data_IF_401239375382
#
_entry.id   IF_401239375382
#
_cell.length_a   1.000
_cell.length_b   1.000
_cell.length_c   1.000
_cell.angle_alpha   90.00
_cell.angle_beta   90.00
_cell.angle_gamma   90.00
#
_symmetry.space_group_name_H-M   'P 1'
#
loop_
_entity.id
_entity.type
_entity.pdbx_description
1 polymer ?
#
# COMPACT_ATOMS: atom_id res chain seq x y z
N UNK A 1 -38.20 -3.12 -14.70
CA UNK A 1 -37.16 -2.32 -14.30
C UNK A 1 -36.45 -1.64 -15.48
N UNK A 2 -36.24 -0.28 -14.86
CA UNK A 2 -35.54 0.86 -15.95
C UNK A 2 -34.17 0.19 -16.00
N UNK A 3 -32.84 -0.05 -16.99
CA UNK A 3 -31.96 -0.74 -17.38
C UNK A 3 -30.97 0.86 -16.74
N UNK A 4 -30.63 0.68 -15.70
CA UNK A 4 -29.38 2.13 -15.05
C UNK A 4 -27.91 1.13 -15.11
N UNK A 5 -27.33 2.14 -16.63
CA UNK A 5 -25.89 1.17 -16.78
C UNK A 5 -25.08 1.66 -15.95
N UNK A 6 -25.36 3.07 -14.82
CA UNK A 6 -24.64 2.97 -13.92
C UNK A 6 -24.42 1.96 -12.59
N UNK A 7 -25.54 1.24 -12.26
CA UNK A 7 -26.09 0.31 -11.00
C UNK A 7 -25.15 -0.65 -11.41
N UNK A 8 -25.52 -1.29 -13.20
CA UNK A 8 -24.91 -2.06 -13.95
C UNK A 8 -22.89 -2.43 -13.53
N UNK A 9 -22.80 -1.36 -14.06
CA UNK A 9 -21.22 -1.13 -13.70
C UNK A 9 -20.66 -1.25 -12.43
N UNK A 10 -21.24 -1.10 -11.08
CA UNK A 10 -20.82 -1.42 -10.02
C UNK A 10 -20.99 -3.17 -10.11
N UNK A 11 -22.23 -2.99 -10.15
CA UNK A 11 -22.84 -5.05 -9.59
C UNK A 11 -21.30 -5.57 -10.83
N UNK A 12 -20.95 -5.74 -11.80
CA UNK A 12 -20.23 -6.42 -12.91
C UNK A 12 -18.87 -5.84 -12.54
N UNK A 13 -18.19 -5.12 -11.40
CA UNK A 13 -17.40 -4.68 -11.52
C UNK A 13 -16.09 -3.79 -12.59
N UNK A 14 -16.70 -3.05 -12.97
CA UNK A 14 -16.26 -2.23 -14.11
C UNK A 14 -16.18 -0.90 -13.77
N UNK A 15 -16.71 -0.16 -12.71
CA UNK A 15 -16.86 1.07 -12.53
C UNK A 15 -15.87 1.89 -12.08
N UNK A 16 -15.67 2.74 -12.84
CA UNK A 16 -13.92 3.73 -12.81
C UNK A 16 -14.16 4.80 -11.56
N UNK A 17 -15.58 4.96 -11.24
CA UNK A 17 -16.17 6.58 -10.80
C UNK A 17 -16.72 6.02 -10.34
N UNK A 18 -17.15 5.09 -8.69
CA UNK A 18 -18.09 4.63 -8.05
C UNK A 18 -18.58 5.96 -7.15
N UNK A 19 -18.05 6.91 -6.99
CA UNK A 19 -18.60 8.36 -6.08
C UNK A 19 -19.71 8.98 -6.89
N UNK A 20 -19.69 8.71 -8.18
CA UNK A 20 -20.88 9.00 -8.96
C UNK A 20 -21.94 8.51 -8.80
N UNK A 21 -21.99 7.09 -8.79
CA UNK A 21 -23.16 6.06 -8.25
C UNK A 21 -23.40 5.55 -6.84
N UNK A 22 -22.05 5.32 -6.20
CA UNK A 22 -22.30 5.11 -4.55
C UNK A 22 -22.20 6.04 -3.32
N UNK A 23 -22.86 6.20 -2.22
CA UNK A 23 -22.84 7.33 -1.29
C UNK A 23 -23.99 8.20 -1.84
N UNK A 24 -23.77 9.35 -1.14
CA UNK A 24 -24.74 10.43 -1.14
C UNK A 24 -24.99 11.14 -2.17
N UNK A 25 -26.37 11.33 -3.12
CA UNK A 25 -26.26 11.90 -4.00
C UNK A 25 -27.87 12.92 -4.31
N UNK A 26 -27.83 13.92 -4.86
CA UNK A 26 -28.93 14.95 -4.91
C UNK A 26 -30.30 14.30 -5.72
N UNK A 27 -31.28 14.34 -4.89
CA UNK A 27 -32.18 13.60 -5.89
C UNK A 27 -33.13 14.56 -6.53
N UNK A 28 -33.37 14.50 -7.96
CA UNK A 28 -33.90 15.69 -8.93
C UNK A 28 -35.70 15.46 -8.24
N UNK A 29 -35.93 15.10 -7.22
CA UNK A 29 -37.45 14.88 -6.71
C UNK A 29 -37.59 16.24 -5.71
N UNK A 30 -36.51 17.16 -5.87
CA UNK A 30 -36.85 18.47 -4.90
C UNK A 30 -35.26 19.25 -3.87
N UNK A 31 -34.97 20.43 -3.63
CA UNK A 31 -34.16 20.77 -2.80
C UNK A 31 -33.59 20.02 -1.53
N UNK A 32 -34.65 19.70 -1.12
CA UNK A 32 -34.30 18.91 0.26
C UNK A 32 -34.11 17.23 0.31
N UNK A 33 -34.35 16.54 -0.74
CA UNK A 33 -33.84 15.30 -0.74
C UNK A 33 -32.59 14.36 -1.48
N UNK A 34 -32.04 13.50 -0.40
CA UNK A 34 -30.87 13.09 -1.27
C UNK A 34 -30.82 11.24 -1.23
N UNK A 35 -30.28 10.95 -2.58
CA UNK A 35 -30.45 9.29 -2.87
C UNK A 35 -28.96 8.96 -2.13
N UNK A 36 -29.26 8.01 -0.96
CA UNK A 36 -28.41 6.87 -0.62
C UNK A 36 -28.04 5.78 -1.43
N UNK A 37 -27.05 5.63 -2.04
CA UNK A 37 -26.50 3.68 -2.42
C UNK A 37 -25.48 3.31 -1.97
N UNK A 38 -25.39 2.45 -1.22
CA UNK A 38 -24.92 1.00 -1.54
C UNK A 38 -24.57 -0.16 -1.69
N UNK A 39 -23.43 -0.61 -2.00
CA UNK A 39 -23.24 -2.26 -3.04
C UNK A 39 -23.03 -3.05 -1.82
N UNK A 40 -24.19 -3.96 -1.89
CA UNK A 40 -23.84 -5.09 -0.51
C UNK A 40 -24.34 -6.56 -0.51
N UNK A 41 -23.69 -6.93 -1.61
CA UNK A 41 -23.93 -8.50 -2.59
C UNK A 41 -23.85 -9.56 -1.63
N UNK A 42 -23.52 -9.67 -0.22
CA UNK A 42 -23.44 -10.19 0.43
C UNK A 42 -24.77 -10.08 1.78
N UNK A 43 -24.95 -9.23 1.46
CA UNK A 43 -26.07 -8.91 2.18
C UNK A 43 -27.97 -9.29 2.02
N UNK A 44 -28.68 -9.91 2.71
CA UNK A 44 -29.86 -9.75 1.94
C UNK A 44 -30.93 -8.78 2.53
N UNK A 45 -30.40 -7.92 3.71
CA UNK A 45 -31.08 -6.78 3.92
C UNK A 45 -30.17 -6.02 4.26
N UNK A 46 -30.83 -4.31 4.22
CA UNK A 46 -29.94 -3.42 4.99
C UNK A 46 -30.70 -2.08 4.96
N UNK A 47 -30.12 -1.44 6.45
CA UNK A 47 -30.47 -0.48 7.27
C UNK A 47 -29.98 0.72 7.15
N UNK A 48 -30.03 2.25 6.88
CA UNK A 48 -29.24 3.02 7.03
C UNK A 48 -29.13 3.40 8.55
N UNK A 49 -28.37 3.76 9.12
CA UNK A 49 -28.68 4.22 10.56
C UNK A 49 -27.91 6.00 10.25
N UNK A 50 -28.74 6.73 11.20
CA UNK A 50 -28.53 8.11 11.18
C UNK A 50 -27.97 8.18 12.84
N UNK A 51 -27.11 9.19 13.07
CA UNK A 51 -27.06 9.60 14.46
C UNK A 51 -28.30 10.46 14.99
N UNK A 52 -29.34 9.53 16.33
CA UNK A 52 -30.45 10.13 17.02
C UNK A 52 -32.10 10.27 16.00
N UNK A 53 -31.78 9.26 14.89
CA UNK A 53 -33.07 8.98 14.11
C UNK A 53 -32.62 7.10 14.48
N UNK A 54 -34.04 6.71 13.84
CA UNK A 54 -34.38 5.16 13.88
C UNK A 54 -33.79 4.81 12.51
N UNK A 55 -33.42 3.26 12.92
CA UNK A 55 -32.56 2.74 11.62
C UNK A 55 -34.06 2.66 9.88
N UNK A 56 -33.73 2.68 8.89
CA UNK A 56 -34.32 2.77 8.01
C UNK A 56 -34.10 1.48 7.28
N UNK A 57 -35.12 1.05 6.70
CA UNK A 57 -34.92 -0.06 5.78
C UNK A 57 -34.78 0.58 4.09
N UNK A 58 -33.47 0.39 3.60
CA UNK A 58 -33.21 0.51 2.40
C UNK A 58 -33.82 -1.03 1.70
N UNK A 59 -34.05 0.07 0.48
CA UNK A 59 -35.25 -1.24 -0.92
C UNK A 59 -33.45 -1.28 -1.88
N UNK A 60 -34.15 -2.77 -1.94
CA UNK A 60 -32.97 -3.55 -2.82
C UNK A 60 -33.65 -3.57 -4.16
N UNK A 61 -32.56 -2.42 -5.18
CA UNK A 61 -33.00 -1.78 -6.53
C UNK A 61 -32.17 -3.01 -7.46
N UNK A 62 -30.80 -3.74 -7.11
CA UNK A 62 -30.55 -4.97 -7.95
C UNK A 62 -29.93 -5.94 -7.69
N UNK A 63 -30.19 -7.43 -7.98
CA UNK A 63 -30.13 -8.74 -7.51
C UNK A 63 -28.89 -8.91 -7.27
N UNK A 64 -28.21 -8.84 -7.69
CA UNK A 64 -27.04 -8.63 -7.01
C UNK A 64 -26.10 -7.76 -5.60
N UNK A 65 -27.04 -6.83 -5.33
CA UNK A 65 -26.67 -6.36 -3.70
C UNK A 65 -27.00 -5.15 -4.17
N UNK A 66 -27.20 -4.33 -4.55
CA UNK A 66 -27.75 -2.69 -4.76
C UNK A 66 -28.62 -2.36 -3.92
N UNK A 67 -28.34 -1.34 -2.96
CA UNK A 67 -29.57 -1.26 -1.57
C UNK A 67 -29.97 0.69 -2.50
N UNK A 68 -30.83 0.91 -2.46
CA UNK A 68 -30.91 2.72 -2.37
C UNK A 68 -32.32 2.75 -1.44
N UNK A 69 -31.85 4.51 -0.84
CA UNK A 69 -32.85 4.64 -0.15
C UNK A 69 -33.24 6.13 -0.51
N UNK A 70 -33.97 7.06 -0.43
CA UNK A 70 -34.24 8.82 -0.34
C UNK A 70 -34.74 9.19 1.27
N UNK A 71 -33.79 10.18 1.26
CA UNK A 71 -34.26 10.37 2.61
C UNK A 71 -33.99 12.08 2.46
N UNK A 72 -34.62 12.92 3.56
CA UNK A 72 -34.01 14.12 3.62
C UNK A 72 -32.66 14.33 4.15
N UNK A 73 -31.78 14.74 3.51
CA UNK A 73 -29.99 14.77 3.62
C UNK A 73 -30.09 14.84 4.98
N UNK A 74 -29.36 13.65 5.18
CA UNK A 74 -28.50 13.71 6.65
C UNK A 74 -27.70 14.64 6.98
N UNK A 75 -27.69 15.43 8.10
CA UNK A 75 -26.73 16.01 8.10
C UNK A 75 -25.58 15.98 8.08
N UNK A 76 -24.21 16.22 7.26
CA UNK A 76 -23.02 16.05 7.21
C UNK A 76 -22.55 15.01 7.49
N UNK A 77 -22.60 13.83 6.74
CA UNK A 77 -21.68 12.46 6.41
C UNK A 77 -21.24 11.98 7.66
N UNK A 78 -22.16 11.80 8.66
CA UNK A 78 -22.65 10.57 9.68
C UNK A 78 -23.33 9.39 9.88
N UNK A 79 -23.72 8.32 8.51
CA UNK A 79 -24.29 7.46 8.60
C UNK A 79 -23.99 6.26 8.65
N UNK A 80 -24.46 4.95 9.36
CA UNK A 80 -23.92 4.18 8.73
C UNK A 80 -24.66 2.81 7.85
N UNK A 81 -24.22 1.92 7.85
CA UNK A 81 -24.42 0.69 7.08
C UNK A 81 -25.56 -0.19 8.51
N UNK A 82 -25.94 -0.79 8.42
CA UNK A 82 -26.38 -1.93 9.61
C UNK A 82 -26.76 -3.03 8.24
N UNK A 83 -26.50 -4.16 8.13
CA UNK A 83 -26.30 -5.22 6.99
C UNK A 83 -26.95 -6.76 7.85
N UNK A 84 -27.64 -7.26 7.55
CA UNK A 84 -28.08 -8.82 7.70
C UNK A 84 -27.68 -9.98 6.60
N UNK A 85 -26.87 -10.62 6.88
CA UNK A 85 -26.65 -11.58 6.14
C UNK A 85 -27.55 -12.55 5.64
N UNK A 86 -27.87 -13.95 4.82
CA UNK A 86 -28.08 -14.67 4.16
C UNK A 86 -28.33 -15.53 5.35
N UNK A 87 -27.37 -15.83 6.45
CA UNK A 87 -26.83 -16.35 7.54
C UNK A 87 -27.90 -15.86 9.10
N UNK A 88 -28.45 -14.68 8.58
CA UNK A 88 -29.46 -13.98 9.80
C UNK A 88 -28.15 -12.96 10.78
N UNK A 89 -26.58 -13.13 10.22
CA UNK A 89 -25.24 -13.16 11.07
C UNK A 89 -25.76 -11.02 10.61
N UNK A 90 -25.77 -10.37 11.79
CA UNK A 90 -25.64 -8.96 11.48
C UNK A 90 -24.54 -8.03 11.74
N UNK A 91 -23.77 -7.23 10.96
CA UNK A 91 -23.20 -6.42 11.12
C UNK A 91 -22.62 -4.81 10.99
N UNK A 92 -22.48 -3.98 11.17
CA UNK A 92 -22.26 -2.25 10.84
C UNK A 92 -21.07 -2.10 10.32
N UNK A 93 -21.12 -1.41 9.31
CA UNK A 93 -20.43 -0.47 8.48
C UNK A 93 -20.15 1.05 8.13
N UNK A 94 -19.47 2.22 8.20
CA UNK A 94 -19.50 2.89 7.34
C UNK A 94 -19.49 2.91 5.85
N UNK A 95 -19.95 3.66 5.47
CA UNK A 95 -20.15 3.73 3.88
C UNK A 95 -18.52 4.40 3.49
N UNK A 96 -17.49 3.85 2.96
CA UNK A 96 -16.40 4.28 2.37
C UNK A 96 -16.95 5.46 0.89
N UNK A 97 -17.81 5.70 0.25
CA UNK A 97 -18.17 6.74 -0.36
C UNK A 97 -18.46 8.00 0.52
N UNK A 98 -18.93 8.25 1.16
CA UNK A 98 -19.42 9.48 2.24
C UNK A 98 -17.84 9.81 2.62
N UNK A 99 -16.99 9.79 2.39
CA UNK A 99 -15.78 10.27 3.19
C UNK A 99 -15.18 11.07 2.07
N UNK A 100 -14.13 11.97 1.87
CA UNK A 100 -13.94 12.84 0.94
C UNK A 100 -12.37 12.06 0.27
N UNK A 101 -11.88 12.63 -0.64
CA UNK A 101 -10.82 11.54 -1.21
C UNK A 101 -9.43 12.99 -0.93
N UNK A 102 -8.45 12.38 -0.31
CA UNK A 102 -7.18 12.70 0.49
C UNK A 102 -5.92 13.21 -0.60
N UNK A 103 -6.30 12.94 -1.37
CA UNK A 103 -5.20 13.63 -2.81
C UNK A 103 -5.92 15.00 -3.17
N UNK A 104 -4.73 15.68 -2.77
CA UNK A 104 -4.73 17.20 -3.93
C UNK A 104 -4.68 17.16 -4.76
N UNK A 105 -5.13 18.68 -6.10
CA UNK A 105 -4.58 18.16 -7.28
C UNK A 105 -2.67 18.36 -7.30
N UNK A 106 -2.37 19.25 -6.43
CA UNK A 106 -1.15 19.13 -6.03
C UNK A 106 -0.34 17.98 -6.02
N UNK A 107 -1.09 17.00 -5.19
CA UNK A 107 -0.25 15.91 -4.83
C UNK A 107 -0.33 15.46 -5.93
N UNK A 108 -1.30 15.43 -6.97
CA UNK A 108 -1.25 14.47 -8.24
C UNK A 108 -0.30 15.03 -9.46
N UNK A 109 -0.37 16.17 -9.33
CA UNK A 109 0.64 17.00 -10.28
C UNK A 109 2.33 16.81 -10.37
N UNK A 110 2.38 16.89 -8.86
CA UNK A 110 3.78 17.04 -8.29
C UNK A 110 4.54 15.18 -8.59
N UNK A 111 3.59 14.37 -8.55
CA UNK A 111 3.66 13.05 -8.74
C UNK A 111 4.05 12.74 -10.12
N UNK A 112 2.79 13.24 -11.54
CA UNK A 112 2.91 12.93 -12.63
C UNK A 112 4.49 13.55 -13.42
N UNK A 113 4.82 14.89 -12.37
CA UNK A 113 5.52 15.95 -13.20
C UNK A 113 7.07 15.28 -12.62
N UNK A 114 7.07 14.29 -11.39
CA UNK A 114 8.20 13.26 -11.38
C UNK A 114 9.32 14.32 -10.32
N UNK A 115 8.29 15.57 -9.52
CA UNK A 115 8.97 15.89 -8.64
C UNK A 115 8.60 15.59 -7.25
N UNK A 116 7.89 14.92 -6.94
CA UNK A 116 6.84 14.51 -5.54
C UNK A 116 8.42 13.30 -4.74
N UNK A 117 9.23 14.13 -4.20
CA UNK A 117 10.44 13.27 -3.69
C UNK A 117 10.16 12.35 -2.03
N UNK A 118 8.88 12.75 -1.83
CA UNK A 118 7.99 12.17 -1.03
C UNK A 118 6.83 11.09 -1.30
N UNK A 119 6.47 10.74 -2.61
CA UNK A 119 5.15 10.32 -3.00
C UNK A 119 5.04 9.21 -1.88
N UNK A 120 5.84 8.27 -1.20
CA UNK A 120 5.27 7.63 0.00
C UNK A 120 4.50 7.77 1.38
N UNK A 121 4.43 9.55 1.69
CA UNK A 121 3.48 10.13 2.27
C UNK A 121 1.69 10.24 1.90
N UNK A 122 1.72 9.83 0.71
CA UNK A 122 0.13 9.99 0.03
C UNK A 122 -0.08 8.90 -0.55
N UNK A 123 0.48 7.80 -1.51
CA UNK A 123 0.36 7.04 -2.13
C UNK A 123 0.46 5.67 -0.89
N UNK A 124 -0.24 4.63 -1.73
CA UNK A 124 -0.42 3.01 -0.87
C UNK A 124 -1.40 3.19 0.00
N UNK A 125 -1.23 2.53 1.04
CA UNK A 125 -1.95 2.86 2.31
C UNK A 125 -1.49 3.76 3.41
N UNK A 126 -2.55 4.63 3.70
CA UNK A 126 -2.00 5.76 4.88
C UNK A 126 -3.19 5.36 6.01
N UNK A 127 -2.50 5.25 6.75
CA UNK A 127 -3.58 5.78 8.09
C UNK A 127 -4.21 6.61 8.62
N UNK A 128 -5.22 6.96 8.47
CA UNK A 128 -5.54 8.42 8.95
C UNK A 128 -7.08 8.16 9.70
N UNK A 129 -7.12 9.50 10.11
CA UNK A 129 -8.70 9.73 10.89
C UNK A 129 -9.49 10.98 10.06
N UNK A 130 -10.44 10.68 9.15
CA UNK A 130 -11.14 11.77 8.92
C UNK A 130 -12.67 11.80 9.20
N UNK A 131 -13.02 13.03 9.53
CA UNK A 131 -13.82 13.23 9.94
C UNK A 131 -14.64 12.31 11.72
N UNK A 132 -13.46 12.10 12.33
CA UNK A 132 -13.29 11.25 13.60
C UNK A 132 -13.79 9.63 13.42
N UNK A 133 -13.66 9.17 11.88
CA UNK A 133 -13.54 7.47 12.13
C UNK A 133 -11.90 7.42 11.58
N UNK A 134 -11.08 6.45 12.20
CA UNK A 134 -9.93 5.72 11.68
C UNK A 134 -10.32 4.85 10.61
N UNK A 135 -9.27 4.79 9.59
CA UNK A 135 -9.57 3.85 8.20
C UNK A 135 -8.17 4.03 7.95
N UNK A 136 -8.10 3.81 6.85
CA UNK A 136 -6.86 3.79 5.60
C UNK A 136 -7.23 3.93 4.44
N UNK A 137 -6.26 4.95 3.96
CA UNK A 137 -6.23 5.70 2.75
C UNK A 137 -5.35 4.66 1.38
N UNK A 138 -6.34 4.78 0.82
CA UNK A 138 -5.18 3.39 -0.04
C UNK A 138 -5.13 5.02 -1.29
N UNK A 139 -4.13 5.02 -2.52
CA UNK A 139 -3.87 5.47 -3.59
C UNK A 139 -3.06 4.78 -4.43
N UNK A 140 -2.80 4.26 -5.70
CA UNK A 140 -2.30 3.69 -6.55
C UNK A 140 -2.28 4.52 -8.06
N UNK A 141 -1.28 4.41 -8.83
CA UNK A 141 -1.31 4.83 -9.97
C UNK A 141 -1.34 3.79 -11.01
N UNK A 142 -2.27 3.79 -11.87
CA UNK A 142 -2.18 2.43 -12.40
C UNK A 142 -3.50 3.18 -14.08
N UNK A 143 -2.58 4.25 -15.02
CA UNK A 143 -3.04 5.16 -15.92
C UNK A 143 -4.55 4.26 -17.11
N UNK A 144 -3.90 3.02 -17.27
CA UNK A 144 -4.38 2.48 -17.91
C UNK A 144 -5.87 1.16 -17.49
N UNK A 145 -5.20 1.14 -16.51
CA UNK A 145 -6.95 0.87 -16.13
C UNK A 145 -8.05 0.86 -16.50
N UNK A 146 -9.06 -0.09 -16.63
CA UNK A 146 -10.18 -0.05 -16.58
C UNK A 146 -11.05 0.19 -15.39
N UNK A 147 -10.58 -0.40 -14.06
CA UNK A 147 -10.89 -0.56 -13.17
C UNK A 147 -9.87 -0.71 -11.91
N UNK A 148 -9.80 0.06 -10.85
CA UNK A 148 -9.14 -0.35 -9.58
C UNK A 148 -9.87 -0.82 -8.24
N UNK A 149 -9.29 -1.68 -7.39
CA UNK A 149 -9.80 -2.27 -6.36
C UNK A 149 -9.19 -2.06 -5.45
N UNK A 150 -9.62 -2.16 -4.15
CA UNK A 150 -9.12 -2.60 -2.89
C UNK A 150 -10.02 -4.09 -2.74
N UNK A 151 -9.17 -4.97 -2.52
CA UNK A 151 -9.09 -6.21 -1.95
C UNK A 151 -8.72 -6.92 -0.97
N UNK A 152 -8.71 -7.56 0.35
CA UNK A 152 -8.72 -7.84 1.41
C UNK A 152 -9.57 -8.79 2.16
N UNK A 153 -9.41 -9.10 3.73
CA UNK A 153 -10.26 -9.80 4.09
C UNK A 153 -11.83 -9.63 4.26
N UNK A 154 -11.37 -8.62 4.39
CA UNK A 154 -12.38 -7.54 4.77
C UNK A 154 -13.38 -7.19 4.13
N UNK A 155 -13.40 -7.60 2.80
CA UNK A 155 -14.59 -7.80 1.73
C UNK A 155 -14.61 -9.02 1.09
N UNK A 156 -13.97 -10.18 1.73
CA UNK A 156 -13.70 -11.37 1.37
C UNK A 156 -13.19 -11.49 -0.37
N UNK A 157 -12.40 -10.85 -0.07
CA UNK A 157 -11.27 -10.56 -1.70
C UNK A 157 -12.42 -10.49 -2.80
N UNK A 158 -13.56 -9.50 -3.15
CA UNK A 158 -14.15 -8.91 -3.59
C UNK A 158 -13.98 -7.87 -4.24
N UNK A 159 -12.97 -7.96 -5.54
CA UNK A 159 -13.19 -6.23 -5.76
C UNK A 159 -14.42 -5.28 -6.48
N UNK A 160 -15.64 -6.30 -5.96
CA UNK A 160 -16.69 -5.14 -6.31
C UNK A 160 -17.04 -4.36 -5.16
N UNK A 161 -16.75 -4.87 -4.04
CA UNK A 161 -17.20 -4.08 -2.84
C UNK A 161 -16.28 -2.56 -3.01
N UNK A 162 -15.19 -2.76 -3.20
CA UNK A 162 -14.53 -1.28 -3.23
C UNK A 162 -13.49 -1.04 -4.20
N UNK A 163 -14.68 -1.05 -5.11
CA UNK A 163 -13.76 -0.07 -6.36
C UNK A 163 -13.26 1.55 -5.95
N UNK A 164 -12.25 1.48 -6.43
CA UNK A 164 -11.42 3.37 -6.30
C UNK A 164 -11.79 4.22 -7.63
N UNK A 165 -12.19 5.60 -7.01
CA UNK A 165 -12.07 6.71 -7.72
C UNK A 165 -10.88 6.91 -8.50
N UNK A 166 -11.05 6.75 -9.86
CA UNK A 166 -9.94 7.62 -10.61
C UNK A 166 -10.16 9.05 -10.69
N UNK A 167 -8.77 9.98 -10.25
CA UNK A 167 -8.39 11.28 -9.96
C UNK A 167 -8.27 12.01 -11.19
N UNK A 168 -9.25 12.22 -12.28
CA UNK A 168 -9.04 12.90 -13.31
C UNK A 168 -8.15 12.58 -14.63
N UNK A 169 -7.25 12.83 -15.16
CA UNK A 169 -6.40 12.77 -15.73
C UNK A 169 -5.13 12.07 -15.65
N UNK A 170 -4.65 12.46 -13.84
CA UNK A 170 -3.75 11.68 -13.12
C UNK A 170 -3.06 10.46 -13.69
N UNK A 171 -3.79 9.15 -13.93
CA UNK A 171 -3.88 8.06 -13.53
C UNK A 171 -4.02 7.72 -12.09
N UNK A 172 -4.01 8.12 -11.21
CA UNK A 172 -4.06 7.63 -9.57
C UNK A 172 -5.69 7.30 -9.35
N UNK A 173 -5.59 6.31 -8.36
CA UNK A 173 -7.27 5.60 -8.16
C UNK A 173 -7.09 5.75 -6.60
N UNK A 174 -8.00 6.69 -6.14
CA UNK A 174 -7.96 6.35 -4.35
C UNK A 174 -9.14 6.08 -4.08
N UNK A 175 -9.03 5.18 -2.89
CA UNK A 175 -10.06 5.30 -1.71
C UNK A 175 -10.09 5.20 -0.24
N UNK A 176 -10.87 5.70 0.27
CA UNK A 176 -11.23 5.78 1.97
C UNK A 176 -12.05 4.48 2.27
N UNK A 177 -11.01 3.45 3.07
CA UNK A 177 -12.04 2.33 3.77
C UNK A 177 -11.90 2.88 5.18
N UNK A 178 -12.80 3.29 6.01
CA UNK A 178 -13.43 3.19 7.43
C UNK A 178 -13.12 1.84 8.27
N UNK A 179 -12.59 2.05 9.77
CA UNK A 179 -12.67 0.87 9.90
C UNK A 179 -11.57 0.23 9.86
N UNK A 180 -10.30 0.36 9.05
CA UNK A 180 -9.21 -0.75 8.87
C UNK A 180 -8.39 -0.19 9.61
N UNK A 181 -7.06 -1.13 9.97
CA UNK A 181 -5.97 -1.11 10.55
C UNK A 181 -4.70 -1.78 10.41
N UNK A 182 -3.65 -1.11 11.56
CA UNK A 182 -2.43 -1.93 11.14
C UNK A 182 -2.56 -3.20 11.39
N UNK A 183 -2.29 -4.13 10.26
CA UNK A 183 -2.19 -5.51 9.95
C UNK A 183 -3.38 -5.95 9.27
N UNK A 184 -4.04 -5.27 8.77
CA UNK A 184 -4.89 -5.83 7.39
C UNK A 184 -4.13 -6.04 6.41
N UNK A 185 -5.23 -7.35 6.25
CA UNK A 185 -4.22 -7.70 4.35
C UNK A 185 -5.13 -6.70 3.30
N UNK A 186 -3.99 -6.78 2.38
CA UNK A 186 -4.78 -6.26 1.05
C UNK A 186 -3.95 -6.05 -0.22
N UNK A 187 -4.81 -6.03 -1.52
CA UNK A 187 -4.30 -6.15 -3.01
C UNK A 187 -5.11 -5.38 -3.24
N UNK A 188 -3.98 -4.62 -4.22
CA UNK A 188 -5.17 -4.18 -5.62
C UNK A 188 -5.38 -5.00 -6.64
N UNK A 189 -6.80 -5.08 -7.01
CA UNK A 189 -7.27 -5.74 -8.24
C UNK A 189 -7.40 -4.85 -8.94
N UNK A 190 -6.81 -5.03 -10.06
CA UNK A 190 -6.67 -4.09 -11.76
C UNK A 190 -7.26 -4.59 -12.44
N UNK A 191 -8.55 -4.25 -12.91
CA UNK A 191 -9.21 -4.68 -14.69
C UNK A 191 -8.27 -3.77 -15.29
N UNK A 192 -8.36 -4.73 -16.25
CA UNK A 192 -7.27 -3.78 -17.55
C UNK A 192 -8.71 -3.80 -18.61
N UNK A 193 -7.64 -2.82 -19.32
CA UNK A 193 -9.21 -2.99 -21.07
C UNK A 193 -8.83 -3.69 -21.33
N UNK A 194 -8.46 -5.06 -21.60
CA UNK A 194 -8.81 -6.62 -22.26
C UNK A 194 -9.39 -6.94 -21.61
N UNK A 195 -10.36 -6.88 -20.38
CA UNK A 195 -10.79 -7.43 -19.46
C UNK A 195 -10.38 -8.33 -18.83
N UNK A 196 -8.43 -8.28 -18.62
CA UNK A 196 -8.34 -9.12 -17.72
C UNK A 196 -8.31 -8.55 -16.49
N UNK A 197 -8.22 -9.52 -15.04
CA UNK A 197 -7.87 -9.28 -13.69
C UNK A 197 -6.60 -9.25 -13.41
N UNK A 198 -5.83 -8.74 -12.69
CA UNK A 198 -4.65 -8.64 -12.16
C UNK A 198 -4.64 -8.65 -10.84
N UNK A 199 -4.39 -9.30 -9.75
CA UNK A 199 -3.76 -8.82 -8.24
C UNK A 199 -3.23 -8.72 -7.88
N UNK A 200 -2.44 -7.65 -7.86
CA UNK A 200 -1.04 -6.86 -7.22
C UNK A 200 -0.84 -6.59 -6.21
N UNK A 201 0.30 -6.49 -5.46
CA UNK A 201 0.58 -5.67 -4.16
C UNK A 201 1.02 -4.39 -4.59
N UNK A 202 0.93 -3.91 -3.32
CA UNK A 202 1.05 -2.31 -3.37
C UNK A 202 2.49 -1.62 -3.67
N UNK A 203 2.73 -0.79 -4.44
CA UNK A 203 4.34 -0.80 -5.10
C UNK A 203 4.74 0.30 -3.84
N UNK A 204 4.00 0.98 -3.27
CA UNK A 204 3.93 2.05 -2.00
C UNK A 204 3.76 1.07 -0.68
N UNK A 205 3.56 -0.18 -0.51
CA UNK A 205 3.39 -0.96 0.40
C UNK A 205 4.42 -0.82 1.56
N UNK A 206 4.15 -0.93 3.37
CA UNK A 206 4.97 -1.06 4.01
C UNK A 206 5.42 -1.77 4.89
N UNK A 207 4.38 -3.01 4.28
CA UNK A 207 5.02 -4.06 4.62
C UNK A 207 4.71 -5.10 3.36
N UNK A 208 4.72 -6.79 3.77
CA UNK A 208 4.78 -7.37 3.22
C UNK A 208 3.97 -8.19 4.05
N UNK A 209 3.23 -9.66 3.42
CA UNK A 209 3.04 -11.27 4.25
C UNK A 209 4.10 -11.75 4.04
N UNK A 210 4.31 -13.01 4.87
CA UNK A 210 5.88 -13.52 4.82
C UNK A 210 5.37 -14.56 3.49
N UNK A 211 6.43 -14.90 2.88
CA UNK A 211 6.30 -15.82 1.42
C UNK A 211 6.06 -17.12 1.86
N UNK A 212 5.13 -17.95 1.18
CA UNK A 212 5.08 -17.51 -0.12
C UNK A 212 3.62 -16.71 -0.34
N UNK A 213 3.08 -16.17 0.52
CA UNK A 213 1.90 -15.44 0.18
C UNK A 213 2.37 -13.76 0.08
N UNK A 214 1.69 -13.18 -0.58
CA UNK A 214 1.67 -12.00 -1.54
C UNK A 214 0.75 -11.11 -1.16
N UNK A 215 0.29 -10.68 -0.22
CA UNK A 215 -0.69 -9.21 0.29
C UNK A 215 0.25 -8.55 0.80
N UNK A 216 -0.20 -7.19 0.64
CA UNK A 216 0.78 -6.18 1.74
C UNK A 216 -0.62 -6.05 2.29
N UNK A 217 0.14 -5.94 3.64
CA UNK A 217 0.22 -5.31 5.38
C UNK A 217 0.16 -4.16 5.31
N UNK A 218 -1.44 -3.36 6.14
CA UNK A 218 -1.63 -2.16 6.46
C UNK A 218 -0.67 -1.62 7.49
N UNK A 219 0.77 -0.61 7.49
CA UNK A 219 1.47 -0.44 8.68
C UNK A 219 1.58 0.59 8.61
N UNK A 220 1.61 1.02 10.26
CA UNK A 220 1.78 2.56 10.46
C UNK A 220 3.26 2.74 10.75
N UNK A 221 4.27 3.43 9.53
CA UNK A 221 6.03 3.83 9.82
C UNK A 221 5.77 4.98 10.68
N UNK A 222 4.97 5.63 11.81
CA UNK A 222 5.25 6.62 12.06
C UNK A 222 5.28 6.14 13.84
N UNK A 223 5.08 5.10 14.51
CA UNK A 223 5.01 4.69 15.73
C UNK A 223 6.22 4.29 16.23
N UNK A 224 7.14 4.13 16.00
CA UNK A 224 8.61 3.25 16.30
C UNK A 224 9.31 4.98 16.74
N UNK A 225 9.35 4.72 17.92
CA UNK A 225 10.60 5.93 19.44
C UNK A 225 12.10 5.20 19.28
N UNK A 226 12.55 6.60 18.03
CA UNK A 226 13.92 6.30 18.09
C UNK A 226 14.77 6.61 19.20
N UNK A 227 16.31 5.93 19.71
CA UNK A 227 16.81 6.69 20.48
C UNK A 227 18.44 6.88 19.89
N UNK A 228 18.44 7.52 18.45
CA UNK A 228 19.38 7.59 17.91
C UNK A 228 19.82 9.06 17.70
N UNK A 229 19.65 9.96 18.29
CA UNK A 229 19.44 11.20 18.04
C UNK A 229 20.93 11.96 18.42
N UNK A 230 21.65 10.97 19.26
CA UNK A 230 23.46 11.16 19.35
C UNK A 230 23.74 10.85 17.81
N UNK A 231 23.07 9.79 17.52
CA UNK A 231 24.05 9.64 16.37
C UNK A 231 23.47 10.30 15.30
N UNK A 232 22.74 10.77 14.97
CA UNK A 232 21.78 12.10 14.16
C UNK A 232 22.67 12.70 13.92
N UNK A 233 22.99 13.77 15.15
CA UNK A 233 23.77 14.81 15.17
C UNK A 233 25.26 14.44 15.08
N UNK A 234 26.16 13.72 15.22
CA UNK A 234 26.95 13.03 14.77
C UNK A 234 27.32 13.26 13.94
N UNK A 235 25.94 12.81 12.95
CA UNK A 235 26.49 12.31 11.81
C UNK A 235 26.45 13.81 10.73
N UNK A 236 25.35 14.90 11.46
CA UNK A 236 25.38 16.06 10.42
C UNK A 236 26.81 17.27 11.07
N UNK A 237 27.85 16.61 11.50
CA UNK A 237 29.02 17.47 11.96
C UNK A 237 30.15 16.61 11.21
N UNK A 238 30.16 15.30 11.01
CA UNK A 238 31.10 14.31 10.57
C UNK A 238 31.83 15.08 9.00
N UNK A 239 33.11 15.28 9.03
CA UNK A 239 33.55 15.34 7.74
C UNK A 239 33.63 14.53 7.13
N UNK A 240 33.31 13.36 6.78
CA UNK A 240 33.29 11.99 6.00
C UNK A 240 34.42 12.11 4.64
N UNK A 241 34.77 13.13 4.48
CA UNK A 241 36.35 13.09 3.53
C UNK A 241 37.67 12.99 4.28
N UNK A 242 37.41 12.79 5.95
CA UNK A 242 38.10 13.05 6.70
C UNK A 242 38.50 11.76 7.79
N UNK A 243 37.24 11.19 7.67
CA UNK A 243 36.96 10.18 8.65
C UNK A 243 37.45 8.77 7.77
N UNK A 244 38.10 7.57 8.41
CA UNK A 244 38.50 6.37 7.85
C UNK A 244 36.52 5.55 7.74
N UNK A 245 36.26 4.79 6.89
CA UNK A 245 35.30 4.07 6.69
C UNK A 245 35.64 2.78 6.40
N UNK A 246 35.31 1.43 6.80
CA UNK A 246 35.28 0.41 6.92
C UNK A 246 34.04 -0.04 7.16
N UNK A 247 33.36 -0.84 6.12
CA UNK A 247 32.28 -1.19 6.24
C UNK A 247 32.00 -2.82 5.72
N UNK A 248 31.44 -3.56 6.69
CA UNK A 248 31.26 -4.88 6.83
C UNK A 248 29.95 -4.90 6.16
N UNK A 249 30.39 -5.76 4.94
CA UNK A 249 29.14 -6.06 4.02
C UNK A 249 28.35 -7.91 4.48
N UNK A 250 27.29 -7.16 4.34
CA UNK A 250 26.44 -9.11 5.04
C UNK A 250 24.98 -9.21 4.51
N UNK A 251 24.88 -10.11 4.43
CA UNK A 251 23.33 -11.33 3.90
C UNK A 251 22.93 -11.41 4.98
N UNK A 252 22.15 -11.10 5.16
CA UNK A 252 21.52 -11.02 6.86
C UNK A 252 20.63 -12.53 6.92
N UNK A 253 20.31 -12.94 6.02
CA UNK A 253 19.56 -14.34 5.82
C UNK A 253 21.07 -15.55 5.81
N UNK A 254 22.14 -15.31 5.60
CA UNK A 254 23.42 -16.13 5.23
C UNK A 254 24.14 -16.30 6.23
N UNK A 255 24.59 -14.49 7.09
CA UNK A 255 25.35 -14.79 8.39
C UNK A 255 25.30 -15.73 9.38
N UNK A 256 24.23 -15.73 9.85
CA UNK A 256 23.92 -16.57 10.90
C UNK A 256 22.41 -17.43 11.01
N UNK A 257 22.33 -18.55 11.16
CA UNK A 257 21.28 -19.53 11.11
C UNK A 257 20.93 -20.05 12.35
N UNK A 258 19.60 -20.47 13.02
CA UNK A 258 19.17 -20.87 13.96
C UNK A 258 18.57 -22.11 13.61
N UNK A 259 18.32 -23.12 15.11
CA UNK A 259 17.87 -24.40 14.45
C UNK A 259 19.30 -25.55 14.46
N UNK A 260 18.45 -26.49 14.23
CA UNK A 260 19.42 -28.26 14.50
C UNK A 260 20.20 -28.27 13.06
N UNK A 261 19.52 -28.08 11.93
CA UNK A 261 20.12 -27.30 10.93
C UNK A 261 20.16 -26.26 9.75
N UNK A 262 20.04 -25.15 11.27
CA UNK A 262 20.45 -24.05 10.56
C UNK A 262 19.22 -23.80 9.52
N UNK A 263 18.17 -24.33 9.68
CA UNK A 263 16.80 -24.03 8.78
C UNK A 263 15.61 -22.69 8.95
N UNK A 264 16.36 -22.18 10.11
CA UNK A 264 15.63 -20.69 10.76
C UNK A 264 16.28 -19.97 10.56
N UNK A 265 16.08 -18.44 10.25
CA UNK A 265 16.60 -16.89 10.23
C UNK A 265 16.33 -16.77 11.85
N UNK A 266 17.69 -15.69 11.80
CA UNK A 266 17.60 -14.90 12.88
C UNK A 266 16.59 -13.87 12.67
N UNK A 267 15.75 -13.05 13.31
CA UNK A 267 14.97 -11.92 13.25
C UNK A 267 16.23 -10.47 13.59
N UNK A 268 15.73 -9.81 12.97
CA UNK A 268 16.27 -8.07 13.29
C UNK A 268 16.76 -7.97 14.50
N UNK A 269 16.33 -8.79 15.47
CA UNK A 269 15.95 -7.89 16.90
C UNK A 269 17.56 -9.09 17.47
N UNK A 270 17.50 -10.36 16.94
CA UNK A 270 18.33 -11.02 17.00
C UNK A 270 20.19 -10.92 16.65
N UNK A 271 19.64 -10.29 15.46
CA UNK A 271 20.40 -9.95 13.93
C UNK A 271 21.39 -8.86 15.01
N UNK A 272 20.67 -7.88 15.47
CA UNK A 272 20.99 -6.86 16.64
C UNK A 272 22.15 -7.18 17.67
N UNK A 273 21.47 -8.06 18.56
CA UNK A 273 22.05 -8.64 19.74
C UNK A 273 23.43 -9.77 19.28
N UNK A 274 23.61 -10.16 17.82
CA UNK A 274 24.70 -10.84 17.56
C UNK A 274 25.86 -10.32 16.84
N UNK A 275 24.99 -9.45 16.01
CA UNK A 275 25.88 -9.14 14.35
C UNK A 275 26.68 -7.97 15.24
N UNK A 276 25.97 -6.69 15.75
CA UNK A 276 26.58 -5.47 16.05
C UNK A 276 27.93 -5.71 16.94
N UNK A 277 27.77 -6.58 17.85
CA UNK A 277 28.88 -6.26 18.70
C UNK A 277 30.05 -7.23 18.02
N UNK A 278 30.01 -8.05 17.14
CA UNK A 278 30.50 -8.62 16.35
C UNK A 278 31.65 -7.89 15.00
N UNK A 279 31.13 -7.04 14.63
CA UNK A 279 30.81 -5.80 13.56
C UNK A 279 31.89 -4.93 14.83
N UNK A 280 32.03 -4.63 15.50
CA UNK A 280 32.12 -3.57 16.64
C UNK A 280 33.88 -4.21 17.05
N UNK A 281 33.72 -5.29 17.02
CA UNK A 281 35.08 -6.24 18.06
C UNK A 281 35.92 -6.11 17.00
N UNK A 282 35.45 -6.37 15.71
CA UNK A 282 36.45 -6.17 14.29
C UNK A 282 36.89 -4.73 14.05
N UNK A 283 36.39 -3.42 14.51
CA UNK A 283 36.98 -2.40 14.51
C UNK A 283 36.17 -1.88 13.30
N UNK A 284 35.21 -2.25 12.71
CA UNK A 284 34.07 -1.67 11.64
C UNK A 284 33.84 -0.79 12.04
N UNK A 285 33.31 0.68 11.16
CA UNK A 285 32.22 2.06 11.69
C UNK A 285 31.07 1.58 10.87
N UNK A 286 30.90 0.53 9.50
CA UNK A 286 29.54 0.53 9.19
C UNK A 286 29.15 -0.99 8.78
N UNK A 287 27.93 -1.42 8.78
CA UNK A 287 26.99 -2.27 7.99
C UNK A 287 26.60 -2.40 7.20
N UNK A 288 27.08 -2.86 5.53
CA UNK A 288 26.46 -2.75 4.45
C UNK A 288 25.63 -4.07 4.48
N UNK A 289 24.39 -3.81 4.40
CA UNK A 289 23.36 -4.86 4.04
C UNK A 289 22.81 -4.78 2.67
N UNK A 290 23.71 -5.97 2.17
CA UNK A 290 23.21 -6.40 0.91
C UNK A 290 21.45 -6.57 0.77
N UNK A 291 20.42 -6.58 -0.33
CA UNK A 291 19.49 -6.03 -0.61
C UNK A 291 18.20 -6.67 1.13
N UNK A 292 17.33 -5.96 1.99
CA UNK A 292 16.88 -6.31 2.41
C UNK A 292 15.11 -5.78 2.98
N UNK A 293 15.02 -5.26 1.23
CA UNK A 293 13.88 -5.40 0.78
C UNK A 293 12.92 -6.14 0.37
N UNK A 294 11.52 -6.42 -0.03
CA UNK A 294 11.08 -7.42 0.52
C UNK A 294 11.20 -7.83 -1.35
N UNK A 295 11.12 -9.60 -0.94
CA UNK A 295 11.77 -10.11 -2.69
C UNK A 295 11.09 -11.56 -2.40
N UNK A 296 10.73 -12.27 -3.51
CA UNK A 296 10.05 -13.63 -3.61
C UNK A 296 10.97 -14.83 -3.30
N UNK A 297 12.22 -14.51 -4.31
CA UNK A 297 13.25 -15.51 -4.00
C UNK A 297 14.11 -15.28 -3.31
N UNK A 298 14.63 -16.36 -2.35
CA UNK A 298 15.69 -16.21 -1.26
C UNK A 298 17.08 -16.27 -2.06
N UNK A 299 17.27 -17.00 -3.05
CA UNK A 299 18.29 -17.51 -3.84
C UNK A 299 18.86 -15.99 -4.96
N UNK A 300 17.81 -15.13 -4.85
CA UNK A 300 18.09 -13.98 -5.35
C UNK A 300 18.96 -12.96 -4.52
N UNK A 301 19.39 -13.50 -3.25
CA UNK A 301 19.84 -12.75 -1.83
C UNK A 301 19.07 -11.02 -1.76
N UNK A 302 17.45 -10.96 -2.27
CA UNK A 302 17.08 -9.79 -2.60
C UNK A 302 17.15 -8.81 -3.50
N UNK A 303 17.94 -9.44 -4.52
CA UNK A 303 18.36 -8.56 -5.81
C UNK A 303 16.66 -8.23 -6.55
N UNK A 304 15.78 -9.81 -6.66
CA UNK A 304 14.70 -9.08 -7.53
C UNK A 304 13.69 -8.45 -6.78
N UNK A 305 13.16 -7.51 -6.15
CA UNK A 305 12.77 -6.51 -5.70
C UNK A 305 11.35 -6.60 -5.82
N UNK A 306 10.26 -6.87 -4.83
CA UNK A 306 8.73 -6.62 -5.34
C UNK A 306 8.45 -6.04 -4.89
N UNK A 307 8.74 -5.54 -3.13
CA UNK A 307 8.18 -4.63 -2.00
C UNK A 307 9.07 -3.35 -2.14
N UNK A 308 9.55 -2.13 -2.24
CA UNK A 308 10.49 -1.34 -2.49
C UNK A 308 10.32 -0.77 -1.45
N UNK A 309 9.13 -0.61 -0.70
CA UNK A 309 9.07 0.37 0.69
C UNK A 309 8.86 -0.74 1.73
N UNK A 310 8.95 -2.24 1.89
CA UNK A 310 8.42 -2.30 3.07
C UNK A 310 10.33 -3.57 2.98
N UNK A 311 10.24 -3.63 4.48
CA UNK A 311 11.78 -4.41 4.57
C UNK A 311 11.06 -6.10 4.70
N UNK A 312 12.25 -7.03 4.21
CA UNK A 312 11.86 -8.24 4.10
C UNK A 312 10.67 -8.92 5.90
N UNK A 313 9.70 -9.19 5.25
CA UNK A 313 8.94 -9.93 6.25
C UNK A 313 9.73 -11.25 7.24
N UNK A 314 10.74 -11.46 6.10
CA UNK A 314 11.47 -12.73 6.69
C UNK A 314 12.45 -12.91 7.93
N UNK A 315 12.47 -11.38 8.58
CA UNK A 315 13.39 -11.50 9.64
C UNK A 315 12.66 -10.77 10.80
N UNK A 316 11.44 -10.43 10.91
CA UNK A 316 10.57 -9.36 11.19
C UNK A 316 9.70 -8.65 10.41
N UNK A 317 9.21 -7.53 11.63
CA UNK A 317 8.57 -6.45 11.14
C UNK A 317 9.35 -5.52 10.85
N UNK A 318 8.86 -3.71 9.79
CA UNK A 318 9.57 -3.30 9.48
C UNK A 318 10.05 -2.15 10.91
N UNK A 319 9.03 -1.87 12.07
CA UNK A 319 9.73 -1.53 13.34
C UNK A 319 10.99 -2.95 13.85
N UNK A 320 10.96 -3.96 13.75
CA UNK A 320 12.03 -4.75 14.28
C UNK A 320 13.01 -4.16 13.14
N UNK A 321 13.22 -3.98 12.60
CA UNK A 321 14.18 -3.26 11.26
C UNK A 321 14.70 -2.04 11.77
N UNK A 322 13.85 -1.33 12.10
CA UNK A 322 14.28 -0.06 12.82
C UNK A 322 14.61 0.19 14.25
N UNK A 323 13.92 -0.90 14.57
CA UNK A 323 15.07 -1.51 16.19
C UNK A 323 16.70 -1.73 15.67
N UNK A 324 16.79 -2.23 15.24
CA UNK A 324 17.94 -2.99 13.47
C UNK A 324 19.28 -1.85 13.93
N UNK A 325 18.31 -0.46 13.03
CA UNK A 325 19.13 0.59 12.71
C UNK A 325 19.45 1.20 14.24
N UNK A 326 18.45 1.27 15.02
CA UNK A 326 18.65 2.33 16.43
C UNK A 326 19.62 1.78 16.89
N UNK A 327 20.02 0.40 17.05
CA UNK A 327 20.81 -0.21 17.97
C UNK A 327 22.13 -0.16 17.31
N UNK A 328 22.61 -0.21 16.18
CA UNK A 328 23.60 -0.01 15.43
C UNK A 328 23.89 1.51 15.62
N UNK A 329 22.91 2.81 15.38
CA UNK A 329 23.65 4.06 16.00
C UNK A 329 23.90 4.31 17.14
N UNK A 330 23.21 3.34 18.35
CA UNK A 330 23.28 4.03 19.42
C UNK A 330 24.99 2.68 19.74
N UNK A 331 25.18 2.12 19.11
CA UNK A 331 26.42 1.09 18.98
C UNK A 331 27.88 1.79 18.37
N UNK A 332 27.47 3.25 17.96
CA UNK A 332 28.29 4.16 17.32
C UNK A 332 28.40 3.53 15.84
N UNK A 333 27.92 2.79 15.17
CA UNK A 333 27.83 2.23 13.94
C UNK A 333 27.32 2.55 12.87
N UNK A 334 27.09 2.51 11.90
CA UNK A 334 26.32 3.45 10.89
C UNK A 334 25.55 2.32 9.83
N UNK A 335 24.85 2.27 9.22
CA UNK A 335 23.90 1.41 8.61
C UNK A 335 23.88 1.86 7.21
N UNK A 336 24.53 0.74 5.72
CA UNK A 336 24.42 1.16 4.26
C UNK A 336 23.34 0.22 3.77
N UNK A 337 22.62 0.21 2.89
CA UNK A 337 21.41 -0.57 2.13
C UNK A 337 22.30 -0.37 0.96
N UNK A 338 22.11 -1.80 0.27
CA UNK A 338 22.55 -2.03 -0.86
C UNK A 338 21.34 -1.88 -1.36
N UNK A 339 20.65 -0.56 -2.27
CA UNK A 339 19.96 -0.02 -3.12
C UNK A 339 19.55 -0.78 -4.46
N UNK A 340 18.32 -1.18 -5.00
CA UNK A 340 18.12 -2.37 -6.11
C UNK A 340 17.23 -1.41 -7.10
N UNK A 341 17.62 -0.23 -7.45
CA UNK A 341 16.27 0.99 -8.32
C UNK A 341 16.48 0.44 -10.07
N UNK A 342 17.61 -0.44 -10.39
CA UNK A 342 17.77 -0.85 -11.70
C UNK A 342 16.57 -1.45 -12.49
N UNK A 343 16.50 -2.40 -11.70
CA UNK A 343 15.22 -3.95 -12.20
C UNK A 343 14.42 -4.30 -11.34
N UNK A 344 13.42 -5.21 -11.86
CA UNK A 344 12.37 -6.03 -10.75
C UNK A 344 11.89 -7.13 -11.46
N UNK A 345 11.63 -8.24 -11.02
CA UNK A 345 11.15 -9.39 -11.24
C UNK A 345 9.82 -9.81 -11.93
N UNK A 346 9.83 -10.69 -12.76
CA UNK A 346 8.45 -10.95 -13.57
C UNK A 346 7.22 -11.00 -12.74
N UNK A 347 7.25 -11.31 -11.54
CA UNK A 347 6.31 -11.96 -10.58
C UNK A 347 5.30 -11.28 -10.82
N UNK A 348 4.04 -12.34 -11.16
CA UNK A 348 2.67 -11.66 -11.76
C UNK A 348 2.05 -10.72 -10.67
N UNK A 349 2.29 -10.99 -9.22
CA UNK A 349 1.93 -9.66 -8.00
C UNK A 349 2.48 -8.44 -7.97
N UNK A 350 3.96 -8.61 -8.36
CA UNK A 350 4.92 -7.22 -8.42
C UNK A 350 4.14 -6.48 -9.66
N UNK A 351 5.58 -5.41 -9.83
CA UNK A 351 5.56 -4.31 -11.09
C UNK A 351 4.75 -4.40 -12.33
N UNK A 352 5.29 -5.57 -12.95
CA UNK A 352 5.37 -6.08 -14.50
C UNK A 352 4.14 -6.75 -14.40
N UNK A 353 3.68 -5.26 -15.95
CA UNK A 353 2.80 -5.35 -16.27
C UNK A 353 1.63 -4.86 -15.29
N UNK A 354 1.66 -3.97 -14.72
CA UNK A 354 1.16 -3.59 -13.58
C UNK A 354 -0.29 -3.34 -13.75
N UNK A 355 -0.44 -2.62 -14.30
CA UNK A 355 -2.14 -2.25 -15.31
C UNK A 355 -2.36 -3.03 -16.46
N UNK A 356 -2.19 -4.00 -16.66
CA UNK A 356 -1.83 -4.87 -17.89
C UNK A 356 -0.96 -4.34 -19.05
N UNK A 357 -0.15 -3.08 -18.79
CA UNK A 357 1.10 -2.58 -19.93
C UNK A 357 1.92 -2.60 -18.91
N UNK A 358 3.27 -2.19 -19.97
CA UNK A 358 4.35 -1.84 -19.42
C UNK A 358 4.35 -0.66 -18.62
N UNK A 359 4.07 -0.63 -17.56
CA UNK A 359 3.86 0.77 -16.74
C UNK A 359 5.37 1.17 -16.04
N UNK A 360 5.92 0.47 -15.12
CA UNK A 360 7.52 0.50 -14.81
C UNK A 360 8.11 0.56 -15.54
N UNK A 361 8.31 -0.33 -16.47
CA UNK A 361 9.09 -1.03 -17.64
C UNK A 361 9.19 -0.37 -18.49
N UNK A 362 9.83 -0.68 -19.42
CA UNK A 362 9.78 -0.03 -21.16
C UNK A 362 8.85 -1.49 -21.53
N UNK A 363 7.93 -0.66 -23.11
CA UNK A 363 7.60 -1.84 -23.35
C UNK A 363 8.40 -3.15 -24.25
N UNK A 364 9.36 -1.90 -25.46
CA UNK A 364 10.44 -2.80 -26.02
C UNK A 364 11.23 -3.62 -24.82
N UNK A 365 11.06 -5.15 -25.20
CA UNK A 365 11.41 -5.92 -24.71
C UNK A 365 13.56 -5.91 -24.75
N UNK A 366 14.02 -5.04 -25.72
CA UNK A 366 15.36 -4.54 -26.20
C UNK A 366 15.77 -3.61 -24.72
N UNK A 367 15.27 -2.85 -24.54
CA UNK A 367 15.23 -2.16 -23.06
C UNK A 367 14.89 -2.53 -21.81
N UNK A 368 13.69 -2.97 -21.98
CA UNK A 368 12.69 -3.47 -20.88
C UNK A 368 13.21 -4.80 -20.05
N UNK A 369 14.12 -5.43 -20.85
CA UNK A 369 14.23 -6.83 -20.18
C UNK A 369 15.88 -7.25 -20.17
N UNK A 370 16.10 -7.64 -18.51
CA UNK A 370 17.97 -8.14 -18.68
C UNK A 370 17.82 -9.38 -18.98
N UNK A 371 18.27 -9.82 -20.01
CA UNK A 371 18.12 -11.07 -20.19
C UNK A 371 19.18 -12.48 -19.93
N UNK A 372 20.22 -12.71 -19.09
CA UNK A 372 20.57 -13.07 -18.16
C UNK A 372 20.17 -13.33 -16.93
N UNK A 373 19.30 -12.20 -16.60
CA UNK A 373 18.70 -12.00 -14.94
C UNK A 373 17.07 -12.36 -15.30
N UNK A 374 16.79 -12.72 -16.24
CA UNK A 374 15.35 -12.71 -16.29
C UNK A 374 14.32 -11.36 -15.88
N UNK A 375 14.68 -10.63 -15.52
CA UNK A 375 13.92 -9.24 -15.15
C UNK A 375 13.74 -8.08 -15.87
N UNK A 376 12.73 -7.58 -15.33
CA UNK A 376 12.17 -6.02 -16.06
C UNK A 376 13.28 -5.04 -16.20
N UNK A 377 13.21 -4.23 -16.96
CA UNK A 377 13.84 -2.92 -16.53
C UNK A 377 12.85 -1.38 -16.08
N UNK A 378 13.36 -0.58 -15.17
CA UNK A 378 12.30 0.28 -15.14
C UNK A 378 12.64 1.43 -16.06
N UNK A 379 11.40 1.59 -16.80
CA UNK A 379 11.53 3.20 -17.72
C UNK A 379 11.42 4.63 -16.96
N UNK A 380 13.02 5.01 -16.85
CA UNK A 380 13.27 5.93 -16.16
C UNK A 380 12.69 7.48 -16.89
N UNK A 381 12.42 7.39 -18.32
CA UNK A 381 11.75 8.13 -18.86
C UNK A 381 10.08 8.85 -18.77
N UNK A 382 10.12 7.72 -17.28
CA UNK A 382 8.91 8.46 -17.09
C UNK A 382 8.73 9.03 -15.40
N UNK A 383 8.06 10.30 -15.61
CA UNK A 383 7.76 10.78 -14.61
C UNK A 383 7.47 10.42 -13.09
N UNK A 384 6.69 9.71 -13.19
CA UNK A 384 5.87 8.84 -11.98
C UNK A 384 6.89 7.75 -11.53
N UNK A 385 7.52 6.99 -12.50
CA UNK A 385 8.91 6.27 -12.20
C UNK A 385 10.29 6.48 -11.62
N UNK A 386 10.23 8.20 -12.29
CA UNK A 386 11.34 8.72 -11.33
C UNK A 386 11.21 9.32 -9.77
N UNK A 387 9.47 9.63 -9.70
CA UNK A 387 8.92 10.07 -8.26
C UNK A 387 8.73 8.67 -7.34
N UNK A 388 8.53 7.80 -7.94
CA UNK A 388 8.64 5.96 -7.05
C UNK A 388 9.85 6.10 -7.09
N UNK A 389 10.90 6.10 -7.54
CA UNK A 389 12.49 5.67 -7.10
C UNK A 389 12.86 6.61 -6.49
N UNK A 390 12.75 7.83 -6.13
CA UNK A 390 13.75 8.92 -5.87
C UNK A 390 12.87 9.14 -4.82
N UNK A 391 11.68 8.87 -4.31
CA UNK A 391 10.80 8.93 -3.21
C UNK A 391 11.24 7.71 -2.10
N UNK A 392 11.71 6.53 -3.04
CA UNK A 392 11.92 5.22 -2.25
C UNK A 392 13.06 5.49 -1.69
N UNK A 393 14.05 6.08 -2.30
CA UNK A 393 15.17 6.52 -1.80
C UNK A 393 15.68 6.87 -0.63
N UNK A 394 14.74 8.51 -0.80
CA UNK A 394 14.54 9.38 0.59
C UNK A 394 13.85 8.82 1.85
N UNK A 395 12.54 7.69 1.71
CA UNK A 395 11.78 7.06 2.22
C UNK A 395 13.22 5.85 3.42
N UNK A 396 13.91 5.58 2.64
CA UNK A 396 14.94 4.58 3.41
C UNK A 396 15.77 5.82 4.00
N UNK A 397 16.04 6.60 3.99
CA UNK A 397 17.43 7.78 4.46
C UNK A 397 16.38 8.57 5.85
N UNK A 398 14.70 8.75 5.31
CA UNK A 398 13.82 9.46 6.40
C UNK A 398 13.46 9.01 7.60
N UNK A 399 13.03 7.51 6.96
CA UNK A 399 12.27 6.43 8.14
C UNK A 399 12.47 5.78 8.66
N UNK A 400 13.85 5.29 7.97
CA UNK A 400 14.76 4.00 8.51
C UNK A 400 15.98 4.74 9.37
N UNK A 401 16.51 6.02 9.09
CA UNK A 401 17.55 6.28 9.11
C UNK A 401 18.58 5.99 8.85
N UNK A 402 18.84 5.29 7.46
CA UNK A 402 19.95 4.52 6.68
C UNK A 402 20.99 5.85 5.98
N UNK A 403 22.33 5.77 6.41
CA UNK A 403 23.38 6.29 6.08
C UNK A 403 24.06 6.77 5.31
#
# INVERSE_FOLDING_TARGET
MTHNPYLESISNGTCAVPYDVLGVHGNDGGAESSLIRSFQPYAKSVELICEGAAPVQMTKVHANGMFEIALKTPSENQYQFKMTGFDDASWTLHDPYSFPLQLSELDQHLVAEGTNCRAFNKMGAQLMEINGVHGVHFAVWAPNAQRVSIIGEFNRWDGRHHPMQTLGGSGIWALFIPALTSGDLYKFEILDRAGELHEKTDPYGFASELRPRTASVVHDVGTYEWNDAEWIKKRETINWYEEPIAAYEVHLGSWKRKGDAGEQFLTYRELAADLIPYVKDLGYTHIELMPITEHPLDASWGYQVVGYFAPTSRFGTPDDFKYFVDQCHQAGIGVILDWVPAHFPKDSHGLGHFDGTALYEHEDPRMGEHKDWGTKIFNYGRNEVRSFLISNAVFWCDLYHID
#
